data_IF_394027182950
#
_entry.id   IF_394027182950
#
_cell.length_a   1.000
_cell.length_b   1.000
_cell.length_c   1.000
_cell.angle_alpha   90.00
_cell.angle_beta   90.00
_cell.angle_gamma   90.00
#
_symmetry.space_group_name_H-M   'P 1'
#
loop_
_entity.id
_entity.type
_entity.pdbx_description
1 polymer ?
#
# COMPACT_ATOMS: atom_id res chain seq x y z
N UNK A 1 -29.32 -8.09 11.17
CA UNK A 1 -28.32 -8.83 10.97
C UNK A 1 -28.08 -9.69 10.64
N UNK A 2 -28.19 -10.41 11.54
CA UNK A 2 -28.01 -12.21 11.19
C UNK A 2 -28.89 -13.21 10.11
N UNK A 3 -30.07 -12.62 10.21
CA UNK A 3 -31.41 -12.92 9.35
C UNK A 3 -31.25 -12.35 8.12
N UNK A 4 -30.59 -11.25 7.82
CA UNK A 4 -30.26 -10.71 6.20
C UNK A 4 -28.96 -11.16 5.84
N UNK A 5 -28.05 -11.77 6.93
CA UNK A 5 -26.86 -12.41 6.66
C UNK A 5 -27.13 -14.04 6.11
N UNK A 6 -28.28 -14.66 6.67
CA UNK A 6 -28.21 -16.04 5.98
C UNK A 6 -29.74 -15.62 4.73
N UNK A 7 -30.06 -14.81 4.76
CA UNK A 7 -31.24 -14.52 2.88
C UNK A 7 -30.05 -14.26 2.23
N UNK A 8 -28.99 -13.11 2.29
CA UNK A 8 -28.01 -12.90 1.03
C UNK A 8 -26.71 -13.82 0.44
N UNK A 9 -26.98 -15.14 0.87
CA UNK A 9 -26.60 -16.37 0.84
C UNK A 9 -24.76 -16.36 0.84
N UNK A 10 -23.98 -17.03 0.34
CA UNK A 10 -22.64 -17.17 0.51
C UNK A 10 -22.12 -16.41 0.02
N UNK A 11 -22.20 -15.22 -0.83
CA UNK A 11 -21.94 -13.92 -1.28
C UNK A 11 -21.44 -12.76 0.05
N UNK A 12 -22.91 -12.86 0.95
CA UNK A 12 -22.73 -11.63 1.47
C UNK A 12 -21.33 -12.54 3.05
N UNK A 13 -21.57 -13.37 3.15
CA UNK A 13 -19.96 -13.98 3.77
C UNK A 13 -18.65 -13.78 3.01
N UNK A 14 -18.92 -13.66 1.59
CA UNK A 14 -17.29 -13.35 1.34
C UNK A 14 -17.29 -12.02 1.44
N UNK A 15 -18.27 -11.16 1.36
CA UNK A 15 -17.98 -9.71 1.05
C UNK A 15 -17.72 -9.27 2.35
N UNK A 16 -18.15 -9.78 3.89
CA UNK A 16 -17.73 -9.82 4.91
C UNK A 16 -16.12 -10.02 5.16
N UNK A 17 -16.23 -11.04 4.82
CA UNK A 17 -14.82 -11.72 5.29
C UNK A 17 -13.76 -10.35 4.05
N UNK A 18 -14.13 -10.23 3.31
CA UNK A 18 -13.41 -9.00 2.13
C UNK A 18 -13.04 -7.67 2.98
N UNK A 19 -14.25 -6.99 3.95
CA UNK A 19 -14.29 -6.25 4.72
C UNK A 19 -13.25 -6.39 5.68
N UNK A 20 -13.14 -7.30 6.58
CA UNK A 20 -12.23 -7.57 7.95
C UNK A 20 -10.93 -7.68 6.95
N UNK A 21 -10.60 -8.12 5.91
CA UNK A 21 -9.58 -8.17 5.62
C UNK A 21 -8.93 -6.86 4.84
N UNK A 22 -10.03 -6.22 4.20
CA UNK A 22 -9.20 -4.67 3.92
C UNK A 22 -9.13 -4.00 5.36
N UNK A 23 -9.92 -3.68 6.18
CA UNK A 23 -9.80 -3.11 7.60
C UNK A 23 -8.74 -3.76 8.20
N UNK A 24 -8.16 -5.02 8.04
CA UNK A 24 -6.93 -5.40 8.58
C UNK A 24 -5.79 -4.98 8.32
N UNK A 25 -5.58 -4.54 6.61
CA UNK A 25 -4.70 -4.15 5.93
C UNK A 25 -4.47 -2.58 5.92
N UNK A 26 -5.89 -2.18 5.82
CA UNK A 26 -5.83 -0.47 6.37
C UNK A 26 -5.32 -0.21 7.71
N UNK A 27 -5.17 -1.03 8.65
CA UNK A 27 -4.51 -0.67 10.20
C UNK A 27 -3.24 -1.09 10.05
N UNK A 28 -2.58 -2.04 9.76
CA UNK A 28 -1.22 -2.28 8.96
C UNK A 28 -0.63 -1.50 8.32
N UNK A 29 -1.55 -1.00 8.09
CA UNK A 29 -0.38 0.29 7.03
C UNK A 29 -0.34 1.42 7.78
N UNK A 30 -1.90 1.84 8.07
CA UNK A 30 -1.43 3.72 8.92
C UNK A 30 -0.18 3.53 10.15
N UNK A 31 -0.32 2.28 11.04
CA UNK A 31 0.55 2.03 11.90
C UNK A 31 2.16 2.03 11.35
N UNK A 32 2.01 1.31 9.77
CA UNK A 32 3.68 1.49 9.25
C UNK A 32 3.84 2.57 9.01
N UNK A 33 3.23 3.66 8.33
CA UNK A 33 3.09 5.10 7.74
C UNK A 33 4.08 5.70 9.33
N UNK A 34 2.70 5.60 10.59
CA UNK A 34 3.29 6.07 11.53
C UNK A 34 4.59 6.18 12.01
N UNK A 35 5.15 4.50 11.87
CA UNK A 35 6.71 3.90 12.27
C UNK A 35 7.50 4.90 11.59
N UNK A 36 7.34 4.83 10.22
CA UNK A 36 8.53 5.45 9.23
C UNK A 36 8.47 6.51 8.74
N UNK A 37 8.00 7.44 9.18
CA UNK A 37 7.96 9.33 9.10
C UNK A 37 9.12 9.44 10.05
N UNK A 38 10.11 9.97 9.28
CA UNK A 38 11.46 10.68 10.08
C UNK A 38 11.92 11.77 9.27
N UNK A 39 12.83 12.99 9.92
CA UNK A 39 12.82 14.42 9.53
C UNK A 39 13.94 13.79 8.15
N UNK A 40 13.83 14.04 6.98
CA UNK A 40 14.52 13.89 5.83
C UNK A 40 15.91 14.84 5.88
N UNK A 41 15.83 16.43 6.09
CA UNK A 41 16.30 17.25 6.28
C UNK A 41 17.88 16.73 7.59
N UNK A 42 16.93 16.55 8.32
CA UNK A 42 17.76 16.09 9.92
C UNK A 42 19.04 14.88 9.28
N UNK A 43 18.57 14.47 8.38
CA UNK A 43 19.72 12.98 8.73
C UNK A 43 20.51 13.57 7.27
N UNK A 44 20.14 13.79 6.13
CA UNK A 44 21.07 14.83 5.11
C UNK A 44 22.04 15.80 5.80
N UNK A 45 21.83 16.34 6.12
CA UNK A 45 22.42 17.37 7.49
C UNK A 45 23.64 16.48 7.71
N UNK A 46 23.33 15.77 8.91
CA UNK A 46 24.46 14.86 10.34
C UNK A 46 24.87 14.00 9.42
N UNK A 47 24.27 13.40 7.69
CA UNK A 47 25.20 12.39 7.19
C UNK A 47 26.44 13.23 6.39
N UNK A 48 26.38 14.38 5.95
CA UNK A 48 26.94 14.74 5.08
C UNK A 48 28.14 15.61 5.71
N UNK A 49 27.50 16.54 6.99
CA UNK A 49 28.83 17.07 8.31
C UNK A 49 30.09 15.52 8.38
N UNK A 50 29.38 14.01 8.87
CA UNK A 50 29.93 13.03 9.07
C UNK A 50 31.13 12.64 7.91
N UNK A 51 30.73 12.91 6.40
CA UNK A 51 31.31 12.46 5.41
C UNK A 51 32.41 13.68 5.28
N UNK A 52 32.60 15.02 5.15
CA UNK A 52 32.91 15.82 5.37
C UNK A 52 33.87 16.11 6.15
N UNK A 53 33.51 15.51 7.33
CA UNK A 53 34.85 15.23 8.50
C UNK A 53 35.82 13.91 8.64
N UNK A 54 35.27 13.26 7.22
CA UNK A 54 35.92 12.13 7.25
C UNK A 54 35.89 11.24 8.35
N UNK A 55 34.73 11.72 8.90
CA UNK A 55 34.45 10.68 10.61
C UNK A 55 33.41 9.67 10.06
N UNK A 56 34.15 7.99 9.24
CA UNK A 56 33.53 7.05 9.24
C UNK A 56 32.15 6.51 10.15
N UNK A 57 33.07 6.38 11.75
CA UNK A 57 32.41 5.82 12.96
C UNK A 57 31.00 7.10 13.08
N UNK A 58 31.22 8.14 12.92
CA UNK A 58 29.92 9.09 13.08
C UNK A 58 29.12 9.22 12.44
N UNK A 59 29.63 8.78 10.95
CA UNK A 59 28.53 8.70 9.46
C UNK A 59 27.41 7.40 10.06
N UNK A 60 28.42 6.43 10.66
CA UNK A 60 27.80 5.03 10.61
C UNK A 60 26.38 4.81 11.60
N UNK A 61 26.84 5.93 12.91
CA UNK A 61 25.78 5.98 13.82
C UNK A 61 25.07 6.81 13.67
N UNK A 62 25.14 7.82 12.91
CA UNK A 62 24.07 8.68 12.19
C UNK A 62 22.99 7.46 11.71
N UNK A 63 23.33 6.95 10.15
CA UNK A 63 22.87 6.06 9.94
C UNK A 63 21.85 5.10 10.29
N UNK A 64 22.94 4.49 11.70
CA UNK A 64 21.97 3.44 12.05
C UNK A 64 21.05 3.51 12.91
N UNK A 65 21.03 5.16 13.64
CA UNK A 65 20.01 6.18 14.45
C UNK A 65 18.34 5.52 14.11
N UNK A 66 18.17 4.98 12.94
CA UNK A 66 17.14 4.68 12.87
C UNK A 66 16.77 3.58 11.78
N UNK A 67 15.58 2.89 11.71
CA UNK A 67 15.49 2.31 11.05
C UNK A 67 14.37 2.85 9.97
N UNK A 68 14.53 4.01 9.55
CA UNK A 68 13.68 4.41 8.37
C UNK A 68 13.94 4.27 6.98
N UNK A 69 13.35 4.61 6.27
CA UNK A 69 13.69 3.65 4.49
C UNK A 69 14.83 4.63 4.33
N UNK A 70 15.12 5.59 4.68
CA UNK A 70 16.05 7.13 4.29
C UNK A 70 17.44 6.31 4.43
N UNK A 71 17.29 6.21 6.31
CA UNK A 71 18.33 5.49 7.02
C UNK A 71 18.81 3.86 6.09
N UNK A 72 17.93 3.19 5.62
CA UNK A 72 18.38 1.91 5.51
C UNK A 72 18.86 2.50 3.84
N UNK A 73 18.53 3.32 2.96
CA UNK A 73 19.06 4.02 1.45
C UNK A 73 20.84 4.34 1.78
N UNK A 74 20.82 5.30 3.07
CA UNK A 74 21.84 5.22 3.58
C UNK A 74 22.92 4.48 3.90
N UNK A 75 22.55 3.60 4.65
CA UNK A 75 23.37 2.65 4.93
C UNK A 75 24.09 2.02 4.09
N UNK A 76 22.87 1.28 2.51
CA UNK A 76 23.01 0.73 1.63
C UNK A 76 24.35 1.66 0.94
N UNK A 77 24.11 2.69 0.60
CA UNK A 77 24.97 3.65 -0.11
C UNK A 77 26.47 3.81 0.31
N UNK A 78 26.53 3.82 1.81
CA UNK A 78 27.49 4.56 3.23
C UNK A 78 28.86 2.61 2.66
N UNK A 79 27.52 1.36 3.06
CA UNK A 79 28.14 0.56 3.43
C UNK A 79 29.18 -0.16 1.56
N UNK A 80 28.84 0.67 0.44
CA UNK A 80 29.17 0.39 -0.39
C UNK A 80 30.49 1.38 -1.06
N UNK A 81 30.52 2.46 0.11
CA UNK A 81 30.91 3.65 -0.73
C UNK A 81 32.52 4.15 -1.93
N UNK A 82 32.59 2.72 -1.56
CA UNK A 82 34.25 2.82 -2.36
C UNK A 82 34.19 2.47 -3.98
N UNK A 83 32.89 1.65 -4.01
CA UNK A 83 32.66 1.38 -5.79
C UNK A 83 32.30 2.51 -6.76
N UNK A 84 32.65 1.82 -8.26
CA UNK A 84 32.67 3.06 -9.19
C UNK A 84 31.23 3.87 -9.42
N UNK A 85 30.96 5.31 -9.77
CA UNK A 85 29.89 6.45 -10.26
C UNK A 85 28.81 5.43 -10.75
N UNK A 86 29.01 4.48 -11.55
CA UNK A 86 27.98 3.77 -12.24
C UNK A 86 26.88 2.62 -11.12
N UNK A 87 27.86 1.93 -10.78
CA UNK A 87 27.38 0.90 -10.04
C UNK A 87 27.02 1.77 -8.55
N UNK A 88 27.41 2.93 -7.92
CA UNK A 88 26.97 3.78 -6.85
C UNK A 88 25.69 3.99 -7.43
N UNK A 89 25.28 4.25 -8.56
CA UNK A 89 23.62 4.94 -8.98
C UNK A 89 23.32 3.92 -9.27
N UNK A 90 23.50 2.52 -9.54
CA UNK A 90 22.77 1.15 -9.56
C UNK A 90 22.27 0.71 -8.31
N UNK A 91 23.42 0.74 -7.21
CA UNK A 91 23.22 0.35 -5.86
C UNK A 91 21.88 1.10 -5.38
N UNK A 92 21.67 2.36 -5.75
CA UNK A 92 20.93 3.11 -4.66
C UNK A 92 19.26 2.90 -5.54
N UNK A 93 19.56 2.59 -6.73
CA UNK A 93 18.17 2.87 -7.33
C UNK A 93 17.84 1.61 -7.74
N UNK A 94 18.29 0.26 -7.05
CA UNK A 94 18.17 -0.77 -6.80
C UNK A 94 17.05 -0.79 -5.41
N UNK A 95 18.32 -0.01 -4.43
CA UNK A 95 17.66 0.28 -2.87
C UNK A 95 16.37 1.01 -2.73
N UNK A 96 16.26 2.05 -3.38
CA UNK A 96 14.67 2.50 -3.77
C UNK A 96 13.91 1.97 -4.35
N UNK A 97 13.74 1.18 -5.51
CA UNK A 97 12.71 0.10 -5.93
C UNK A 97 12.56 -0.95 -4.79
N UNK A 98 13.73 -1.71 -3.98
CA UNK A 98 13.41 -2.48 -3.35
C UNK A 98 12.25 -1.52 -1.46
N UNK A 99 12.34 -0.40 -1.37
CA UNK A 99 11.60 0.12 -0.32
C UNK A 99 10.49 0.33 -0.71
N UNK A 100 10.45 1.17 -2.29
CA UNK A 100 8.71 0.71 -2.77
C UNK A 100 7.60 -0.23 -2.90
N UNK A 101 8.89 -1.36 -3.34
CA UNK A 101 7.94 -2.84 -3.41
C UNK A 101 7.34 -2.83 -2.07
N UNK A 102 8.45 -2.77 -0.63
CA UNK A 102 7.46 -3.02 0.49
C UNK A 102 6.55 -1.74 0.88
N UNK A 103 6.71 -1.04 0.61
CA UNK A 103 5.31 -0.02 0.67
C UNK A 103 4.12 -0.41 -0.10
N UNK A 104 4.36 -1.20 -1.52
CA UNK A 104 3.36 -1.24 -1.66
C UNK A 104 2.42 -2.53 -1.89
N UNK A 105 3.51 -3.87 -1.23
CA UNK A 105 3.19 -4.92 -1.57
C UNK A 105 1.62 -5.47 -0.71
N UNK A 106 1.26 -4.55 0.39
CA UNK A 106 -0.45 -4.72 0.68
C UNK A 106 -1.27 -3.96 0.24
N UNK A 107 -1.11 -2.97 -0.54
CA UNK A 107 -1.94 -2.24 -0.60
C UNK A 107 -2.62 -2.50 -1.88
N UNK A 108 -2.15 -3.41 -3.23
CA UNK A 108 -2.82 -4.15 -4.30
C UNK A 108 -4.20 -5.01 -3.81
N UNK A 109 -3.98 -5.75 -2.64
CA UNK A 109 -4.85 -5.96 -1.93
C UNK A 109 -6.25 -5.27 -1.32
N UNK A 110 -5.77 -3.80 -1.32
CA UNK A 110 -7.39 -2.88 -0.88
C UNK A 110 -7.39 -2.89 -2.44
N UNK A 111 -6.51 -2.34 -3.97
CA UNK A 111 -7.26 -2.54 -4.78
C UNK A 111 -8.22 -3.70 -5.10
N UNK A 112 -7.94 -5.39 -5.15
CA UNK A 112 -8.62 -6.06 -5.56
C UNK A 112 -9.95 -6.18 -4.59
N UNK A 113 -9.97 -5.54 -3.69
CA UNK A 113 -11.02 -5.91 -2.59
C UNK A 113 -12.03 -4.18 -3.05
N UNK A 114 -11.04 -3.63 -3.32
CA UNK A 114 -12.26 -2.36 -3.72
C UNK A 114 -12.83 -2.31 -5.26
N UNK A 115 -12.27 -3.05 -6.12
CA UNK A 115 -12.72 -3.57 -7.51
C UNK A 115 -14.18 -4.92 -7.74
N UNK A 116 -13.46 -6.01 -6.41
CA UNK A 116 -14.12 -6.90 -6.51
C UNK A 116 -15.70 -7.06 -5.78
N UNK A 117 -15.69 -5.99 -4.38
CA UNK A 117 -16.91 -6.39 -3.30
C UNK A 117 -17.55 -5.64 -4.27
N UNK A 118 -17.96 -4.59 -5.13
CA UNK A 118 -18.75 -4.01 -6.01
C UNK A 118 -19.41 -5.29 -6.94
N UNK A 119 -18.58 -6.13 -7.65
CA UNK A 119 -18.93 -6.72 -8.48
C UNK A 119 -19.84 -8.27 -7.71
N UNK A 120 -18.85 -8.65 -6.55
CA UNK A 120 -20.01 -9.41 -5.65
C UNK A 120 -21.08 -9.34 -5.59
N UNK A 121 -21.40 -8.01 -5.15
CA UNK A 121 -22.82 -6.86 -4.56
C UNK A 121 -23.61 -7.13 -5.93
N UNK A 122 -22.92 -6.99 -7.46
CA UNK A 122 -24.01 -7.35 -8.16
C UNK A 122 -24.06 -8.82 -8.76
N UNK A 123 -23.04 -9.70 -8.40
CA UNK A 123 -23.79 -11.20 -9.03
C UNK A 123 -24.47 -11.48 -7.83
N UNK A 124 -24.95 -10.63 -6.57
CA UNK A 124 -25.36 -11.42 -5.32
C UNK A 124 -27.57 -10.59 -5.75
N UNK A 125 -27.17 -9.73 -6.67
CA UNK A 125 -28.99 -9.33 -7.42
C UNK A 125 -28.99 -10.57 -8.34
N UNK A 126 -27.85 -10.34 -8.99
CA UNK A 126 -28.24 -11.34 -10.21
C UNK A 126 -28.55 -12.99 -9.52
N UNK A 127 -27.66 -13.73 -8.45
CA UNK A 127 -28.62 -14.68 -8.32
C UNK A 127 -29.77 -14.55 -7.36
N UNK A 128 -30.27 -13.72 -6.54
CA UNK A 128 -30.98 -13.42 -6.34
C UNK A 128 -32.40 -13.33 -7.15
N UNK A 129 -32.06 -13.00 -8.39
CA UNK A 129 -32.97 -12.90 -9.32
C UNK A 129 -33.39 -14.08 -9.78
N UNK A 130 -32.72 -14.97 -10.11
CA UNK A 130 -32.70 -15.98 -10.97
C UNK A 130 -33.26 -17.47 -9.64
N UNK A 131 -33.28 -17.47 -8.57
CA UNK A 131 -33.84 -17.61 -7.36
C UNK A 131 -35.34 -17.84 -7.24
N UNK A 132 -35.92 -15.78 -7.47
CA UNK A 132 -37.05 -15.35 -7.23
C UNK A 132 -37.78 -16.36 -8.87
N UNK A 133 -36.94 -15.52 -9.75
CA UNK A 133 -37.76 -16.49 -11.19
C UNK A 133 -38.35 -18.39 -11.05
N UNK A 134 -36.59 -18.74 -10.61
CA UNK A 134 -36.94 -20.48 -10.28
C UNK A 134 -38.08 -20.65 -9.35
N UNK A 135 -38.56 -20.03 -8.29
CA UNK A 135 -39.36 -20.29 -7.44
C UNK A 135 -40.73 -20.01 -8.04
N UNK A 136 -40.87 -18.55 -8.53
CA UNK A 136 -42.35 -18.57 -9.61
C UNK A 136 -42.53 -19.64 -10.60
N UNK A 137 -41.45 -20.06 -11.09
CA UNK A 137 -41.37 -21.41 -12.12
C UNK A 137 -41.97 -22.72 -11.23
N UNK A 138 -41.65 -22.73 -10.59
CA UNK A 138 -41.79 -23.84 -9.60
C UNK A 138 -43.78 -23.82 -8.94
N UNK A 139 -43.99 -22.64 -8.60
CA UNK A 139 -45.02 -22.28 -7.56
C UNK A 139 -46.03 -22.68 -8.01
N UNK A 140 -46.50 -22.20 -9.33
CA UNK A 140 -47.51 -21.65 -10.52
C UNK A 140 -48.21 -20.88 -9.89
N UNK A 141 -48.59 -19.84 -8.75
CA UNK A 141 -49.04 -19.22 -8.37
C UNK A 141 -48.03 -17.40 -7.70
N UNK A 142 -48.38 -16.64 -8.28
CA UNK A 142 -47.25 -15.25 -7.80
C UNK A 142 -47.91 -15.05 -6.49
N UNK A 143 -47.23 -15.51 -5.63
CA UNK A 143 -47.07 -14.77 -4.27
C UNK A 143 -46.36 -13.27 -3.88
N UNK A 144 -46.70 -12.09 -3.92
CA UNK A 144 -46.40 -11.05 -3.71
C UNK A 144 -45.33 -10.54 -2.98
N UNK A 145 -45.37 -11.75 -1.74
CA UNK A 145 -44.67 -12.34 -0.80
C UNK A 145 -43.06 -12.33 -0.91
N UNK A 146 -43.14 -13.75 -1.74
CA UNK A 146 -41.83 -14.00 -2.53
C UNK A 146 -40.86 -13.37 -3.32
N UNK A 147 -42.06 -12.37 -4.21
CA UNK A 147 -41.33 -11.63 -5.21
C UNK A 147 -40.80 -10.22 -4.32
N UNK A 148 -41.13 -9.76 -3.94
CA UNK A 148 -40.56 -8.92 -2.76
C UNK A 148 -39.52 -9.08 -1.87
N UNK A 149 -39.69 -10.53 -1.56
CA UNK A 149 -38.31 -11.05 -0.74
C UNK A 149 -37.52 -10.63 -1.42
N UNK A 150 -37.44 -11.42 -2.80
CA UNK A 150 -36.65 -11.72 -3.90
C UNK A 150 -35.94 -10.99 -3.72
N UNK A 151 -36.39 -9.80 -4.28
CA UNK A 151 -35.60 -8.39 -4.80
C UNK A 151 -35.23 -7.55 -3.42
N UNK A 152 -35.46 -7.64 -2.31
CA UNK A 152 -34.94 -7.47 -1.56
C UNK A 152 -33.45 -7.54 -0.99
N UNK A 153 -33.66 -9.10 -1.35
CA UNK A 153 -32.79 -9.78 -1.07
C UNK A 153 -31.46 -9.07 -2.10
N UNK A 154 -31.80 -9.05 -3.34
CA UNK A 154 -31.02 -9.01 -4.46
C UNK A 154 -30.37 -7.68 -4.00
N UNK A 155 -31.21 -5.94 -3.68
CA UNK A 155 -30.94 -5.35 -3.52
C UNK A 155 -29.79 -4.67 -2.65
N UNK A 156 -30.10 -5.45 -1.61
CA UNK A 156 -29.17 -5.75 -0.25
C UNK A 156 -27.79 -6.05 -0.53
N UNK A 157 -27.34 -6.78 -1.47
CA UNK A 157 -26.19 -7.30 -1.80
C UNK A 157 -25.37 -6.85 -2.18
N UNK A 158 -26.09 -5.67 -3.46
CA UNK A 158 -25.19 -4.75 -3.96
C UNK A 158 -25.32 -3.64 -2.96
N UNK A 159 -26.02 -2.85 -2.04
CA UNK A 159 -25.56 -1.93 -1.17
C UNK A 159 -24.55 -2.67 -0.20
N UNK A 160 -24.49 -3.58 0.13
CA UNK A 160 -23.26 -4.31 0.95
C UNK A 160 -22.21 -4.06 0.20
N UNK A 161 -21.90 -4.34 -0.85
CA UNK A 161 -21.05 -4.54 -1.55
C UNK A 161 -20.04 -2.99 -2.00
N UNK A 162 -21.07 -2.24 -2.00
CA UNK A 162 -20.81 -0.93 -2.11
C UNK A 162 -20.53 -0.11 -0.84
N UNK A 163 -21.07 -1.14 0.28
CA UNK A 163 -20.70 -0.42 1.53
C UNK A 163 -19.01 -0.31 1.80
N UNK A 164 -18.48 -1.73 1.66
CA UNK A 164 -17.69 -2.06 1.51
C UNK A 164 -16.56 -1.51 0.84
N UNK A 165 -16.58 -1.21 -0.53
CA UNK A 165 -15.78 -0.81 -1.63
C UNK A 165 -15.72 0.58 -1.34
N UNK A 166 -16.39 1.22 -1.22
CA UNK A 166 -16.31 2.98 -0.87
C UNK A 166 -15.39 3.37 0.07
N UNK A 167 -15.23 2.90 0.90
CA UNK A 167 -14.27 3.10 1.75
C UNK A 167 -12.53 2.73 1.84
N UNK A 168 -12.74 1.45 0.87
CA UNK A 168 -11.79 0.51 0.66
C UNK A 168 -10.82 1.48 -0.63
N UNK A 169 -11.97 2.10 -1.46
CA UNK A 169 -11.33 2.80 -2.97
C UNK A 169 -10.72 4.06 -1.80
N UNK A 170 -11.45 4.42 -0.68
CA UNK A 170 -10.59 5.68 -0.58
C UNK A 170 -9.86 5.74 0.22
N UNK A 171 -9.48 5.00 0.87
CA UNK A 171 -8.22 4.40 2.24
C UNK A 171 -7.49 3.68 0.98
N UNK A 172 -7.48 3.35 -0.11
CA UNK A 172 -6.28 2.93 -0.60
C UNK A 172 -5.40 3.74 -1.93
N UNK A 173 -6.54 4.46 -2.29
CA UNK A 173 -5.88 6.35 -2.96
C UNK A 173 -5.09 7.19 -1.93
N UNK A 174 -5.73 7.46 -0.63
CA UNK A 174 -4.84 8.08 0.28
C UNK A 174 -3.72 7.60 0.74
N UNK A 175 -3.02 6.19 0.81
CA UNK A 175 -2.23 5.26 1.10
C UNK A 175 -1.27 5.50 0.06
N UNK A 176 -1.71 5.50 -1.45
CA UNK A 176 -1.33 5.70 -2.49
C UNK A 176 -0.58 6.76 -2.36
N UNK A 177 -1.78 7.96 -2.31
CA UNK A 177 -0.46 9.61 -2.26
C UNK A 177 0.38 9.52 -1.32
N UNK A 178 0.12 8.64 -0.41
CA UNK A 178 1.18 8.58 0.94
C UNK A 178 2.33 7.85 0.40
N UNK A 179 2.52 7.24 -0.41
CA UNK A 179 3.96 6.53 -1.25
C UNK A 179 4.79 7.22 -2.08
N UNK A 180 3.50 7.54 -2.41
CA UNK A 180 4.15 8.58 -3.67
C UNK A 180 4.85 9.95 -3.33
N UNK A 181 4.55 10.66 -2.06
CA UNK A 181 5.16 11.49 -1.11
C UNK A 181 6.60 10.81 -0.57
N UNK A 182 6.60 10.00 -0.26
CA UNK A 182 7.87 9.30 0.39
C UNK A 182 8.95 8.61 -0.77
N UNK A 183 8.12 7.91 -1.89
CA UNK A 183 9.19 7.88 -3.22
C UNK A 183 10.15 8.96 -3.08
N UNK A 184 8.97 10.40 -3.42
CA UNK A 184 10.04 11.24 -3.92
C UNK A 184 10.87 12.05 -2.82
N UNK A 185 10.91 11.46 -1.60
CA UNK A 185 11.44 12.13 -0.55
C UNK A 185 12.93 10.80 -0.28
N UNK A 186 12.61 9.88 -0.92
CA UNK A 186 13.67 8.72 -1.14
C UNK A 186 14.57 8.78 -1.91
N UNK A 187 14.06 9.59 -3.19
CA UNK A 187 14.43 9.69 -4.89
C UNK A 187 15.32 11.16 -4.47
N UNK A 188 15.10 12.08 -4.00
CA UNK A 188 15.94 13.09 -3.29
C UNK A 188 17.22 12.98 -2.31
N UNK A 189 16.76 11.83 -1.57
CA UNK A 189 18.20 11.49 -0.81
C UNK A 189 19.02 10.18 -1.52
N UNK A 190 18.74 9.98 -2.48
CA UNK A 190 19.36 8.94 -3.21
C UNK A 190 19.96 9.93 -4.43
N UNK A 191 19.63 11.15 -4.79
CA UNK A 191 20.25 12.71 -5.59
C UNK A 191 21.52 12.93 -4.90
N UNK A 192 21.07 13.45 -3.50
CA UNK A 192 22.05 13.63 -2.38
C UNK A 192 23.32 12.79 -1.96
N UNK A 193 22.79 11.46 -2.20
CA UNK A 193 24.34 10.16 -1.88
C UNK A 193 25.18 10.25 -3.13
N UNK A 194 24.55 10.10 -4.51
CA UNK A 194 24.63 10.74 -5.78
C UNK A 194 26.14 11.54 -5.69
N UNK A 195 25.65 12.83 -5.48
CA UNK A 195 25.97 13.99 -5.23
C UNK A 195 27.38 14.64 -4.27
N UNK A 196 27.35 13.80 -3.49
CA UNK A 196 28.43 13.62 -2.31
C UNK A 196 29.27 12.75 -2.52
N UNK A 197 28.59 11.76 -3.47
CA UNK A 197 30.02 10.60 -3.87
C UNK A 197 30.69 11.05 -5.10
N UNK A 198 29.94 12.27 -5.70
CA UNK A 198 31.03 13.01 -6.74
C UNK A 198 31.86 13.95 -6.07
N UNK A 199 31.33 14.93 -5.43
CA UNK A 199 32.31 15.72 -4.32
C UNK A 199 33.71 15.02 -3.92
N UNK A 200 33.25 13.54 -3.09
CA UNK A 200 34.39 13.06 -2.38
C UNK A 200 35.24 12.44 -3.54
N UNK A 201 34.69 11.60 -4.28
CA UNK A 201 35.72 11.24 -5.46
C UNK A 201 36.46 11.85 -6.75
N UNK A 202 35.73 13.30 -7.08
CA UNK A 202 36.25 13.88 -8.07
C UNK A 202 37.63 14.95 -7.82
N UNK A 203 37.77 14.85 -5.99
CA UNK A 203 38.65 15.23 -5.82
C UNK A 203 40.34 14.61 -5.60
N UNK A 204 39.61 13.47 -6.01
CA UNK A 204 41.01 12.55 -5.87
C UNK A 204 41.89 12.71 -6.86
N UNK A 205 40.90 12.61 -7.86
CA UNK A 205 41.77 12.60 -9.91
C UNK A 205 42.06 14.09 -10.16
N UNK A 206 42.07 15.39 -9.21
CA UNK A 206 42.82 16.80 -9.40
C UNK A 206 43.96 16.66 -8.46
N UNK A 207 44.64 15.45 -8.25
CA UNK A 207 45.70 15.46 -7.00
C UNK A 207 46.47 14.13 -7.73
N UNK A 208 46.39 13.95 -8.90
CA UNK A 208 47.65 12.63 -9.45
C UNK A 208 48.17 13.73 -10.85
#
# INVERSE_FOLDING_TARGET
MLEYMKSGGIIMWVIAALSVLAFAVVVERLLFFKSASTNPTALEEAFGKAVSENNIDEARKVVRSSQSSLHRLFFAAFAHWGVGREDMKLLVEQQVRRELYRWEKHLFILEIVGKTAPLLGLLGTVLGMVEMFQSLHIGGQINAATVTGGIWKALFTTVAGLTVAIPVIFAHGLLLSRIDCEEETLNRGADYLIREHFTSHGGESAKA
#
